data_IF_843514408940
#
_entry.id   IF_843514408940
#
_cell.length_a   1.000
_cell.length_b   1.000
_cell.length_c   1.000
_cell.angle_alpha   90.00
_cell.angle_beta   90.00
_cell.angle_gamma   90.00
#
_symmetry.space_group_name_H-M   'P 1'
#
loop_
_entity.id
_entity.type
_entity.pdbx_description
1 polymer ?
#
# COMPACT_ATOMS: atom_id res chain seq x y z
N UNK A 1 19.97 -29.75 -17.77
CA UNK A 1 21.44 -30.54 -17.23
C UNK A 1 21.39 -30.78 -15.94
N UNK A 2 21.47 -31.58 -14.93
CA UNK A 2 21.23 -31.25 -13.56
C UNK A 2 23.46 -31.00 -13.30
N UNK A 3 23.35 -30.15 -13.26
CA UNK A 3 24.84 -30.09 -12.13
C UNK A 3 24.74 -30.84 -10.87
N UNK A 4 25.46 -32.10 -10.89
CA UNK A 4 25.59 -32.62 -9.56
C UNK A 4 26.43 -31.95 -8.95
N UNK A 5 26.26 -31.42 -7.92
CA UNK A 5 27.09 -30.60 -6.98
C UNK A 5 28.03 -31.95 -5.97
N UNK A 6 29.35 -32.24 -6.13
CA UNK A 6 29.79 -32.93 -5.85
C UNK A 6 30.67 -31.53 -4.81
N UNK A 7 30.19 -31.33 -3.61
CA UNK A 7 30.83 -30.67 -2.55
C UNK A 7 31.61 -31.91 -1.81
N UNK A 8 32.91 -32.03 -1.59
CA UNK A 8 33.35 -32.99 -0.54
C UNK A 8 32.85 -32.52 1.00
N UNK A 9 32.28 -33.44 1.84
CA UNK A 9 31.56 -33.14 2.88
C UNK A 9 32.87 -32.73 3.97
N UNK A 10 33.61 -31.81 4.42
CA UNK A 10 34.05 -31.81 5.05
C UNK A 10 32.77 -31.27 7.00
N UNK A 11 33.19 -32.56 7.36
CA UNK A 11 32.47 -32.40 9.22
C UNK A 11 30.98 -32.65 9.13
N UNK A 12 29.99 -32.94 7.78
CA UNK A 12 29.07 -32.50 7.52
C UNK A 12 28.60 -31.63 6.96
N UNK A 13 29.41 -30.75 6.75
CA UNK A 13 28.73 -29.18 5.63
C UNK A 13 28.59 -29.88 4.27
N UNK A 14 27.96 -29.18 3.66
CA UNK A 14 27.73 -28.63 2.39
C UNK A 14 28.21 -27.35 1.57
N UNK A 15 29.29 -27.30 1.09
CA UNK A 15 29.40 -25.61 0.66
C UNK A 15 28.53 -25.74 -0.55
N UNK A 16 28.38 -24.10 -0.56
CA UNK A 16 27.07 -23.78 -1.76
C UNK A 16 28.19 -22.98 -2.63
N UNK A 17 27.54 -22.45 -3.62
CA UNK A 17 27.99 -21.68 -4.67
C UNK A 17 28.46 -20.49 -4.54
N UNK A 18 28.03 -19.88 -3.36
CA UNK A 18 28.29 -18.79 -2.96
C UNK A 18 29.08 -18.59 -1.86
N UNK A 19 29.77 -20.00 -1.51
CA UNK A 19 30.59 -20.51 -0.33
C UNK A 19 30.02 -20.36 1.28
N UNK A 20 28.86 -20.45 1.32
CA UNK A 20 28.59 -20.98 2.32
C UNK A 20 28.58 -22.49 3.16
N UNK A 21 28.88 -22.67 4.07
CA UNK A 21 28.67 -23.82 4.75
C UNK A 21 27.40 -23.94 5.28
N UNK A 22 26.50 -25.43 4.60
CA UNK A 22 25.56 -25.58 4.93
C UNK A 22 25.84 -26.74 5.62
N UNK A 23 25.08 -27.21 7.10
CA UNK A 23 25.13 -28.67 7.71
C UNK A 23 23.21 -28.60 7.74
N UNK A 24 22.83 -29.63 7.21
CA UNK A 24 21.90 -29.98 7.87
C UNK A 24 21.45 -30.56 8.83
N UNK A 25 20.79 -30.35 9.76
CA UNK A 25 21.07 -31.36 11.09
C UNK A 25 19.94 -32.15 11.23
N UNK A 26 18.72 -31.82 10.73
CA UNK A 26 17.39 -32.88 10.81
C UNK A 26 17.31 -33.84 9.41
N UNK A 27 17.93 -33.48 8.69
CA UNK A 27 17.72 -33.90 7.41
C UNK A 27 16.02 -34.71 7.07
N UNK A 28 15.14 -34.12 7.29
CA UNK A 28 14.21 -34.91 6.81
C UNK A 28 13.42 -35.68 5.30
N UNK A 29 13.36 -36.03 5.12
CA UNK A 29 12.60 -36.75 4.21
C UNK A 29 11.55 -35.92 3.43
N UNK A 30 11.92 -35.66 2.44
CA UNK A 30 10.97 -34.74 1.11
C UNK A 30 11.49 -33.92 -0.03
N UNK A 31 10.68 -33.53 -0.75
CA UNK A 31 11.33 -32.83 -1.76
C UNK A 31 12.19 -31.43 -1.54
N UNK A 32 13.14 -30.92 -2.14
CA UNK A 32 13.90 -29.88 -1.84
C UNK A 32 13.45 -28.82 -2.29
N UNK A 33 13.91 -28.01 -1.62
CA UNK A 33 12.99 -26.51 -1.87
C UNK A 33 13.62 -26.29 -3.55
N UNK A 34 13.45 -25.76 -4.06
CA UNK A 34 13.46 -25.22 -5.35
C UNK A 34 13.75 -23.83 -5.62
N UNK A 35 14.01 -22.99 -6.54
CA UNK A 35 13.92 -21.92 -6.92
C UNK A 35 12.29 -21.37 -7.30
N UNK A 36 11.72 -20.50 -7.09
CA UNK A 36 10.12 -20.05 -7.18
C UNK A 36 9.17 -20.56 -5.95
N UNK A 37 9.69 -21.42 -5.47
CA UNK A 37 9.18 -21.73 -3.88
C UNK A 37 8.87 -20.86 -2.71
N UNK A 38 8.25 -20.50 -1.96
CA UNK A 38 7.78 -19.82 -1.01
C UNK A 38 8.16 -20.22 0.37
N UNK A 39 9.15 -19.88 0.78
CA UNK A 39 9.58 -20.79 2.10
C UNK A 39 9.19 -19.73 3.23
N UNK A 40 8.68 -20.66 4.32
CA UNK A 40 8.20 -19.43 5.79
C UNK A 40 9.48 -20.33 6.37
N UNK A 41 10.23 -19.68 7.44
CA UNK A 41 11.03 -20.46 8.12
C UNK A 41 11.52 -18.96 9.43
N UNK A 42 12.11 -19.78 10.44
CA UNK A 42 12.48 -19.33 11.34
C UNK A 42 14.12 -18.77 11.45
N UNK A 43 14.62 -18.00 11.87
CA UNK A 43 16.42 -17.10 11.29
C UNK A 43 16.25 -17.16 12.95
N UNK A 44 17.99 -17.47 13.21
CA UNK A 44 19.04 -16.54 14.25
C UNK A 44 20.25 -16.55 13.58
N UNK A 45 20.70 -15.34 13.87
CA UNK A 45 21.84 -15.12 13.61
C UNK A 45 22.86 -14.70 14.36
N UNK A 46 24.15 -15.29 14.60
CA UNK A 46 24.90 -15.19 15.81
C UNK A 46 26.26 -14.90 15.26
N UNK A 47 27.12 -14.55 16.18
CA UNK A 47 28.38 -14.80 15.70
C UNK A 47 29.48 -16.15 16.00
N UNK A 48 30.47 -16.15 16.02
CA UNK A 48 30.89 -17.29 16.48
C UNK A 48 31.35 -17.85 18.04
N UNK A 49 31.17 -16.57 18.76
CA UNK A 49 31.32 -16.65 20.16
C UNK A 49 29.98 -16.98 20.59
N UNK A 50 28.75 -16.97 19.60
CA UNK A 50 27.29 -17.31 20.16
C UNK A 50 26.66 -16.04 20.76
N UNK A 51 26.94 -14.83 20.57
CA UNK A 51 26.55 -13.40 20.67
C UNK A 51 25.20 -13.13 19.66
N UNK A 52 24.12 -13.37 19.93
CA UNK A 52 22.90 -13.04 19.05
C UNK A 52 22.50 -11.70 18.63
N UNK A 53 22.62 -11.77 17.49
CA UNK A 53 22.84 -10.53 16.93
C UNK A 53 21.58 -10.34 16.14
N UNK A 54 20.77 -11.14 15.89
CA UNK A 54 19.01 -11.53 15.79
C UNK A 54 18.24 -12.37 15.24
N UNK A 55 17.03 -12.53 15.86
CA UNK A 55 16.09 -13.62 16.55
C UNK A 55 14.64 -12.96 15.60
N UNK A 56 14.30 -13.77 14.65
CA UNK A 56 12.21 -14.18 14.39
C UNK A 56 11.92 -14.66 15.65
N UNK A 57 12.25 -15.39 16.29
CA UNK A 57 11.32 -15.40 17.63
C UNK A 57 11.42 -14.32 18.76
N UNK A 58 12.37 -13.56 18.59
CA UNK A 58 12.08 -12.31 19.47
C UNK A 58 11.31 -11.35 18.59
N UNK A 59 11.44 -11.28 17.48
CA UNK A 59 10.25 -10.43 16.77
C UNK A 59 9.28 -10.90 16.42
N UNK A 60 8.69 -12.22 17.11
CA UNK A 60 7.16 -12.64 16.93
C UNK A 60 6.97 -13.47 15.84
N UNK A 61 7.29 -13.42 14.74
CA UNK A 61 6.90 -13.71 13.30
C UNK A 61 7.97 -14.35 12.36
N UNK A 62 7.67 -15.46 11.93
CA UNK A 62 8.91 -16.00 11.10
C UNK A 62 8.82 -15.13 9.70
N UNK A 63 10.08 -15.28 8.62
CA UNK A 63 9.87 -15.10 7.56
C UNK A 63 9.52 -16.21 6.45
N UNK A 64 8.72 -15.11 5.58
CA UNK A 64 8.24 -15.75 4.22
C UNK A 64 9.07 -14.81 3.00
N UNK A 65 9.55 -15.70 2.06
CA UNK A 65 9.95 -15.20 1.05
C UNK A 65 9.94 -16.31 -0.13
N UNK A 66 10.19 -15.50 -1.44
CA UNK A 66 9.95 -16.54 -2.49
C UNK A 66 11.64 -16.36 -2.83
N UNK A 67 11.76 -17.85 -3.17
CA UNK A 67 13.37 -18.61 -3.26
C UNK A 67 13.84 -18.26 -4.65
N UNK A 68 14.48 -17.28 -5.23
CA UNK A 68 15.24 -16.32 -5.98
C UNK A 68 16.66 -17.34 -6.51
N UNK A 69 17.10 -16.90 -7.55
CA UNK A 69 18.72 -17.36 -7.74
C UNK A 69 19.40 -16.89 -6.88
N UNK A 70 20.31 -17.38 -6.54
CA UNK A 70 21.49 -16.27 -5.42
C UNK A 70 22.29 -15.41 -6.32
N UNK A 71 22.29 -14.49 -5.41
CA UNK A 71 23.14 -13.19 -5.84
C UNK A 71 24.61 -12.97 -5.12
N UNK A 72 24.66 -13.23 -3.90
CA UNK A 72 25.77 -13.26 -3.18
C UNK A 72 25.56 -14.39 -1.86
N UNK A 73 26.09 -14.43 -1.01
CA UNK A 73 26.39 -15.30 0.12
C UNK A 73 25.23 -14.55 0.89
N UNK A 74 25.45 -13.18 1.20
CA UNK A 74 24.52 -12.99 1.75
C UNK A 74 22.99 -13.01 1.94
N UNK A 75 22.51 -13.35 0.96
CA UNK A 75 20.99 -13.52 0.60
C UNK A 75 20.28 -14.55 1.16
N UNK A 76 21.76 -15.88 1.68
CA UNK A 76 21.34 -17.03 1.79
C UNK A 76 20.09 -17.96 1.26
N UNK A 77 20.32 -17.16 -0.19
CA UNK A 77 19.28 -18.30 -1.49
C UNK A 77 20.01 -19.40 -1.41
N UNK A 78 21.43 -19.50 -1.78
CA UNK A 78 21.55 -20.87 -1.77
C UNK A 78 21.89 -21.89 -1.47
N UNK A 79 21.20 -21.77 -0.04
CA UNK A 79 21.55 -22.49 1.12
C UNK A 79 19.90 -23.60 0.60
N UNK A 80 18.63 -22.62 0.44
CA UNK A 80 17.80 -23.55 0.20
C UNK A 80 17.33 -24.77 -0.49
N UNK A 81 18.28 -25.05 -1.89
CA UNK A 81 17.81 -26.16 -2.48
C UNK A 81 18.87 -27.54 -1.72
N UNK A 82 19.30 -27.16 -0.66
CA UNK A 82 20.19 -28.73 0.08
C UNK A 82 19.19 -29.32 1.28
N UNK A 83 17.69 -28.01 2.18
CA UNK A 83 16.70 -28.11 2.33
C UNK A 83 15.52 -28.46 1.87
N UNK A 84 14.77 -29.51 3.20
CA UNK A 84 13.49 -29.75 2.46
C UNK A 84 12.42 -28.90 3.39
N UNK A 85 11.73 -29.21 3.73
CA UNK A 85 9.99 -28.96 5.03
C UNK A 85 10.34 -29.64 6.06
N UNK A 86 10.36 -28.66 7.18
CA UNK A 86 10.47 -29.10 8.82
C UNK A 86 12.33 -29.41 9.24
N UNK A 87 13.20 -29.18 7.75
CA UNK A 87 14.49 -28.89 8.06
C UNK A 87 14.73 -27.65 9.26
N UNK A 88 16.06 -28.12 10.00
CA UNK A 88 16.87 -27.45 10.69
C UNK A 88 18.49 -26.85 9.94
N UNK A 89 18.97 -26.38 9.72
CA UNK A 89 20.37 -25.95 9.51
C UNK A 89 21.16 -24.94 10.32
N UNK A 90 22.22 -25.29 10.45
CA UNK A 90 23.12 -24.96 10.82
C UNK A 90 24.45 -24.21 9.20
N UNK A 91 24.27 -22.86 9.64
CA UNK A 91 24.53 -21.93 8.14
C UNK A 91 26.11 -21.19 8.66
N UNK A 92 27.32 -21.34 8.19
CA UNK A 92 28.11 -20.49 8.21
C UNK A 92 28.44 -19.41 6.81
N UNK A 93 28.04 -18.30 7.48
CA UNK A 93 28.20 -17.14 6.37
C UNK A 93 29.66 -16.62 6.31
N UNK A 94 30.46 -16.53 5.67
CA UNK A 94 31.71 -16.06 5.73
C UNK A 94 31.75 -14.74 5.95
N UNK A 95 32.26 -14.13 6.75
CA UNK A 95 32.16 -12.40 7.13
C UNK A 95 33.13 -11.94 5.73
N UNK A 96 33.88 -12.72 5.35
CA UNK A 96 34.83 -11.98 3.87
C UNK A 96 34.11 -11.96 2.64
N UNK A 97 32.91 -12.74 2.48
CA UNK A 97 32.07 -12.83 1.42
C UNK A 97 31.08 -11.63 1.60
N UNK A 98 30.33 -11.44 2.80
CA UNK A 98 29.18 -10.36 3.32
C UNK A 98 29.57 -8.86 2.97
N UNK A 99 31.22 -8.99 3.39
CA UNK A 99 32.14 -7.39 3.41
C UNK A 99 32.74 -6.83 2.30
N UNK A 100 32.52 -7.85 1.11
CA UNK A 100 33.49 -7.67 0.38
C UNK A 100 32.95 -6.46 -0.55
N UNK A 101 33.97 -5.77 -0.97
CA UNK A 101 33.78 -3.83 -1.69
C UNK A 101 33.61 -3.11 -0.09
N UNK A 102 33.12 -3.57 0.75
CA UNK A 102 32.79 -3.01 2.00
C UNK A 102 33.18 -2.53 3.26
N UNK A 103 34.34 -3.60 3.17
CA UNK A 103 35.27 -3.56 4.66
C UNK A 103 35.41 -2.39 5.76
N UNK A 104 35.29 -1.19 4.93
CA UNK A 104 35.15 -0.10 6.28
C UNK A 104 33.76 -0.15 6.75
N UNK A 105 32.58 -0.85 6.36
CA UNK A 105 31.60 -0.94 6.81
C UNK A 105 31.60 -2.56 7.88
N UNK A 106 32.53 -3.06 7.91
CA UNK A 106 32.61 -4.02 8.95
C UNK A 106 32.43 -4.06 10.42
N UNK A 107 31.57 -4.38 11.17
CA UNK A 107 31.35 -4.59 12.60
C UNK A 107 32.59 -4.93 13.61
N UNK A 108 33.39 -4.65 14.53
CA UNK A 108 34.15 -5.18 15.16
C UNK A 108 34.28 -6.66 15.52
N UNK A 109 32.82 -6.95 15.70
CA UNK A 109 32.05 -8.20 15.99
C UNK A 109 32.28 -9.44 15.09
N UNK A 110 32.48 -8.99 13.95
CA UNK A 110 32.47 -9.66 12.55
C UNK A 110 33.69 -9.93 11.58
N UNK A 111 34.80 -10.26 12.36
CA UNK A 111 36.45 -9.78 12.05
C UNK A 111 36.34 -10.44 10.85
N UNK A 112 37.63 -9.96 9.99
CA UNK A 112 38.25 -10.46 8.76
C UNK A 112 38.74 -11.93 9.18
N UNK A 113 37.65 -13.39 8.07
CA UNK A 113 38.24 -14.60 8.35
C UNK A 113 37.62 -15.49 9.34
N UNK A 114 36.17 -14.14 9.70
CA UNK A 114 35.27 -15.20 10.81
C UNK A 114 34.22 -15.83 9.95
N UNK A 115 32.62 -15.91 10.73
CA UNK A 115 31.78 -16.40 10.15
C UNK A 115 30.77 -15.73 11.01
N UNK A 116 29.45 -15.08 9.77
CA UNK A 116 28.39 -14.92 10.60
C UNK A 116 27.77 -16.43 10.98
N UNK A 117 27.11 -16.96 11.80
CA UNK A 117 26.06 -17.85 12.26
C UNK A 117 24.89 -17.74 12.23
N UNK A 118 23.99 -18.56 11.03
CA UNK A 118 22.65 -18.36 11.00
C UNK A 118 22.23 -20.10 11.52
N UNK A 119 21.17 -20.05 12.24
CA UNK A 119 20.49 -20.98 12.46
C UNK A 119 19.10 -20.96 12.11
N UNK A 120 18.72 -22.25 10.85
CA UNK A 120 17.67 -21.62 10.30
C UNK A 120 16.83 -22.93 10.83
N UNK A 121 15.13 -23.00 10.82
CA UNK A 121 14.19 -23.54 10.91
C UNK A 121 12.99 -23.47 10.02
N UNK A 122 13.27 -24.62 8.88
CA UNK A 122 12.12 -24.34 7.73
C UNK A 122 10.53 -24.81 8.41
N UNK A 123 10.02 -24.10 8.35
CA UNK A 123 8.23 -24.12 8.73
C UNK A 123 7.56 -24.43 7.95
N UNK A 124 7.95 -23.84 6.57
CA UNK A 124 6.67 -24.43 5.72
C UNK A 124 7.41 -23.75 4.60
N UNK A 125 7.41 -25.06 3.23
CA UNK A 125 7.41 -24.77 1.74
C UNK A 125 6.13 -25.02 0.97
N UNK A 126 5.83 -23.99 -0.18
CA UNK A 126 4.88 -23.85 -0.79
C UNK A 126 5.45 -23.57 -2.32
N UNK A 127 4.53 -24.16 -3.23
CA UNK A 127 4.62 -23.34 -4.90
C UNK A 127 4.47 -21.93 -4.45
N UNK A 128 4.73 -21.58 -5.70
CA UNK A 128 4.71 -20.18 -5.52
C UNK A 128 2.58 -19.75 -5.99
N UNK A 129 2.38 -20.67 -6.66
CA UNK A 129 0.85 -20.60 -6.83
C UNK A 129 -0.65 -21.01 -5.90
N UNK A 130 0.15 -21.94 -4.60
CA UNK A 130 -0.36 -21.88 -3.63
C UNK A 130 -0.48 -20.65 -2.37
N UNK A 131 1.20 -19.98 -2.76
CA UNK A 131 0.96 -19.00 -1.63
C UNK A 131 0.59 -18.14 -2.06
N UNK A 132 0.12 -18.33 -3.38
CA UNK A 132 -0.82 -16.69 -4.55
C UNK A 132 -1.99 -16.75 -3.60
N UNK A 133 -2.55 -18.15 -4.16
CA UNK A 133 -4.03 -18.86 -3.84
C UNK A 133 -4.52 -18.06 -2.54
N UNK A 134 -3.83 -19.03 -1.66
CA UNK A 134 -3.26 -18.48 -0.22
C UNK A 134 -3.35 -16.83 0.15
N UNK A 135 -2.43 -16.44 -0.06
CA UNK A 135 -2.60 -14.63 -0.27
C UNK A 135 -3.74 -14.25 -0.73
N UNK A 136 -4.40 -14.61 -1.48
CA UNK A 136 -5.51 -13.82 -2.52
C UNK A 136 -6.99 -14.23 -1.97
N UNK A 137 -7.01 -15.89 -1.44
CA UNK A 137 -8.31 -15.81 -0.25
C UNK A 137 -8.40 -15.21 0.84
N UNK A 138 -7.32 -14.86 1.16
CA UNK A 138 -6.91 -14.23 2.82
C UNK A 138 -7.15 -12.68 2.78
N UNK A 139 -6.73 -11.85 1.07
CA UNK A 139 -7.60 -10.61 0.93
C UNK A 139 -8.84 -10.71 0.72
N UNK A 140 -9.60 -11.83 -0.20
CA UNK A 140 -11.18 -11.49 -0.30
C UNK A 140 -11.86 -11.84 1.23
N UNK A 141 -11.51 -12.41 2.19
CA UNK A 141 -12.06 -12.92 3.15
C UNK A 141 -12.47 -11.50 3.88
N UNK A 142 -10.79 -10.82 4.29
CA UNK A 142 -11.00 -9.40 4.42
C UNK A 142 -11.95 -8.51 4.16
N UNK A 143 -12.08 -8.27 2.67
CA UNK A 143 -12.82 -7.62 1.68
C UNK A 143 -14.29 -7.83 2.08
N UNK A 144 -14.58 -9.21 2.16
CA UNK A 144 -15.97 -9.73 2.59
C UNK A 144 -16.28 -9.17 4.36
N UNK A 145 -15.10 -9.33 5.02
CA UNK A 145 -15.58 -9.04 6.48
C UNK A 145 -15.81 -7.18 6.21
N UNK A 146 -14.90 -6.81 5.70
CA UNK A 146 -15.24 -5.10 5.79
C UNK A 146 -16.45 -4.66 4.90
N UNK A 147 -16.99 -5.55 4.06
CA UNK A 147 -18.34 -5.50 3.41
C UNK A 147 -19.35 -5.82 4.23
N UNK A 148 -19.52 -6.96 4.96
CA UNK A 148 -20.35 -6.71 6.05
C UNK A 148 -20.48 -6.13 7.11
N UNK A 149 -19.70 -5.94 7.67
CA UNK A 149 -19.01 -4.60 8.85
C UNK A 149 -19.92 -3.29 8.26
N UNK A 150 -19.49 -2.91 6.74
CA UNK A 150 -20.45 -1.23 6.30
C UNK A 150 -21.25 -1.77 5.66
N UNK A 151 -21.82 -2.93 5.34
CA UNK A 151 -23.52 -3.00 5.46
C UNK A 151 -24.28 -3.15 6.72
N UNK A 152 -23.66 -3.21 7.99
CA UNK A 152 -24.47 -3.39 9.34
C UNK A 152 -24.44 -2.22 9.52
N UNK A 153 -22.96 -1.39 9.84
CA UNK A 153 -22.85 0.16 10.09
C UNK A 153 -24.17 0.83 9.47
N UNK A 154 -24.24 0.43 8.26
CA UNK A 154 -25.36 1.43 7.32
C UNK A 154 -26.99 0.91 8.09
N UNK A 155 -27.20 -0.02 8.43
CA UNK A 155 -28.59 -0.92 8.82
C UNK A 155 -28.71 -0.53 10.28
N UNK A 156 -27.62 0.05 11.35
CA UNK A 156 -27.69 0.04 12.89
C UNK A 156 -27.67 1.41 12.55
N UNK A 157 -27.00 2.46 11.44
CA UNK A 157 -27.68 3.97 11.90
C UNK A 157 -29.01 4.03 10.82
N UNK A 158 -29.59 3.19 10.59
CA UNK A 158 -30.96 3.61 9.40
C UNK A 158 -30.60 4.71 8.80
N UNK A 159 -29.50 4.68 8.02
CA UNK A 159 -29.24 5.25 6.68
C UNK A 159 -29.86 4.96 5.31
N UNK A 160 -29.81 5.69 4.72
CA UNK A 160 -30.70 5.44 3.09
C UNK A 160 -29.71 5.57 2.23
N UNK A 161 -28.76 5.32 1.67
CA UNK A 161 -27.46 5.52 1.07
C UNK A 161 -28.11 4.94 -0.10
N UNK A 162 -27.32 6.46 -1.42
CA UNK A 162 -26.88 6.11 -2.90
C UNK A 162 -25.44 5.24 -2.89
N UNK A 163 -25.69 4.66 -3.74
CA UNK A 163 -24.10 3.53 -3.94
C UNK A 163 -23.78 4.40 -5.57
N UNK A 164 -22.67 4.43 -5.82
CA UNK A 164 -21.93 4.78 -6.93
C UNK A 164 -21.35 3.36 -7.49
N UNK A 165 -21.17 3.75 -8.81
CA UNK A 165 -20.98 2.46 -9.88
C UNK A 165 -19.16 2.19 -8.92
N UNK A 166 -18.45 2.78 -8.51
CA UNK A 166 -16.94 2.56 -7.88
C UNK A 166 -17.48 2.00 -6.29
N UNK A 167 -18.61 1.96 -5.89
CA UNK A 167 -18.81 1.21 -4.29
C UNK A 167 -18.84 2.14 -3.23
N UNK A 168 -18.66 3.78 -3.59
CA UNK A 168 -18.98 4.64 -2.84
C UNK A 168 -20.56 4.87 -2.31
N UNK A 169 -20.34 4.70 -1.31
CA UNK A 169 -21.98 5.08 -0.44
C UNK A 169 -22.25 6.57 0.32
N UNK A 170 -23.17 7.27 0.00
CA UNK A 170 -23.55 8.75 0.31
C UNK A 170 -25.02 8.55 0.85
N UNK A 171 -25.52 9.42 1.66
CA UNK A 171 -26.41 10.16 1.72
C UNK A 171 -26.17 11.77 1.97
N UNK A 172 -27.08 12.89 0.68
CA UNK A 172 -26.94 13.83 1.06
C UNK A 172 -27.67 14.49 2.32
N UNK A 173 -27.29 15.31 3.10
CA UNK A 173 -28.19 15.21 4.29
C UNK A 173 -28.55 16.75 4.38
N UNK A 174 -28.21 17.53 3.89
CA UNK A 174 -28.63 19.18 3.56
C UNK A 174 -28.00 18.97 1.90
N UNK A 175 -29.06 19.42 1.29
CA UNK A 175 -28.60 19.71 -0.57
C UNK A 175 -28.66 21.50 -0.30
N UNK A 176 -28.19 21.81 -1.51
CA UNK A 176 -27.89 23.38 -2.14
C UNK A 176 -27.89 23.29 -3.60
N UNK A 177 -28.43 24.54 -3.82
CA UNK A 177 -28.60 24.84 -4.93
C UNK A 177 -27.38 25.99 -5.82
N UNK A 178 -26.62 25.63 -5.25
CA UNK A 178 -25.15 26.97 -5.29
C UNK A 178 -24.77 26.02 -6.65
N UNK A 179 -23.72 26.48 -7.26
CA UNK A 179 -22.79 25.74 -7.93
C UNK A 179 -21.79 24.22 -7.28
N UNK A 180 -21.96 23.63 -8.55
CA UNK A 180 -21.22 22.40 -8.36
C UNK A 180 -20.07 22.27 -8.94
N UNK A 181 -18.61 21.99 -8.03
CA UNK A 181 -17.48 21.96 -8.27
C UNK A 181 -16.91 20.94 -9.92
N UNK A 182 -16.13 21.11 -10.33
CA UNK A 182 -15.21 20.67 -11.06
C UNK A 182 -13.99 20.04 -11.24
N UNK A 183 -13.48 18.96 -11.69
CA UNK A 183 -12.44 18.62 -11.78
C UNK A 183 -10.95 19.73 -12.25
N UNK A 184 -10.35 20.27 -11.13
CA UNK A 184 -9.50 21.33 -10.73
C UNK A 184 -9.71 22.69 -10.05
N UNK A 185 -11.24 22.71 -9.79
CA UNK A 185 -11.88 23.75 -9.27
C UNK A 185 -11.10 23.77 -7.79
N UNK A 186 -10.62 24.73 -6.96
CA UNK A 186 -10.44 24.41 -5.50
C UNK A 186 -11.78 24.36 -4.82
N UNK A 187 -11.66 23.43 -3.49
CA UNK A 187 -12.84 22.94 -3.07
C UNK A 187 -11.67 23.48 -1.20
N UNK A 188 -12.94 23.99 -0.70
CA UNK A 188 -13.06 24.05 0.68
C UNK A 188 -13.90 23.12 1.73
N UNK A 189 -13.46 22.09 2.48
CA UNK A 189 -13.98 20.93 2.85
C UNK A 189 -13.81 20.97 4.29
N UNK A 190 -15.40 21.08 4.87
CA UNK A 190 -15.28 20.99 6.54
C UNK A 190 -15.73 19.17 6.32
N UNK A 191 -15.03 19.01 7.65
CA UNK A 191 -15.25 17.02 7.75
C UNK A 191 -14.20 16.49 8.99
N UNK A 192 -15.10 15.57 9.49
CA UNK A 192 -14.90 14.78 10.73
C UNK A 192 -15.08 13.28 9.82
N UNK A 193 -13.51 12.85 10.57
CA UNK A 193 -13.22 11.87 9.63
C UNK A 193 -13.27 10.31 10.58
N UNK A 194 -14.22 9.23 10.64
CA UNK A 194 -14.01 7.91 11.81
C UNK A 194 -14.26 6.76 10.94
N UNK A 195 -13.31 5.70 11.92
CA UNK A 195 -13.84 4.77 11.26
C UNK A 195 -15.14 3.81 11.63
N UNK A 196 -15.66 2.62 11.28
CA UNK A 196 -17.01 2.50 11.26
C UNK A 196 -17.12 1.75 12.77
N UNK A 197 -16.40 1.75 13.82
CA UNK A 197 -16.31 1.32 14.89
C UNK A 197 -16.70 3.22 16.03
N UNK A 198 -16.46 3.94 15.40
CA UNK A 198 -16.87 5.22 15.51
C UNK A 198 -15.65 6.11 15.66
N UNK A 199 -14.41 5.37 16.04
CA UNK A 199 -13.36 6.03 16.37
C UNK A 199 -12.74 7.19 15.61
N UNK A 200 -13.11 9.07 16.07
CA UNK A 200 -12.42 9.79 15.08
C UNK A 200 -10.87 9.92 14.97
N UNK A 201 -10.64 9.65 13.80
CA UNK A 201 -9.00 10.05 13.21
C UNK A 201 -8.55 10.99 12.62
N UNK A 202 -9.68 12.07 12.28
CA UNK A 202 -9.44 13.09 11.99
C UNK A 202 -10.64 14.55 11.87
N UNK A 203 -10.07 15.57 11.88
CA UNK A 203 -11.05 16.24 11.84
C UNK A 203 -10.78 18.21 11.75
N UNK A 204 -11.29 18.72 10.43
CA UNK A 204 -10.90 20.02 10.41
C UNK A 204 -11.72 20.90 11.31
N UNK A 205 -12.85 20.32 11.93
CA UNK A 205 -13.90 20.89 13.04
C UNK A 205 -13.10 20.72 14.49
N UNK A 206 -12.46 22.02 15.20
CA UNK A 206 -12.31 21.89 16.53
C UNK A 206 -12.99 21.22 17.35
N UNK A 207 -14.06 21.34 17.47
CA UNK A 207 -15.03 21.15 18.53
C UNK A 207 -14.99 19.93 18.51
N UNK A 208 -14.75 18.89 17.27
CA UNK A 208 -14.84 17.26 17.14
C UNK A 208 -13.46 17.00 17.26
N UNK A 209 -12.53 17.63 17.03
CA UNK A 209 -11.28 17.33 17.33
C UNK A 209 -11.16 17.29 18.85
N UNK A 210 -11.78 18.07 19.38
CA UNK A 210 -11.44 18.43 21.13
C UNK A 210 -12.00 17.07 21.32
N UNK A 211 -13.26 16.83 21.07
CA UNK A 211 -14.39 16.01 21.71
C UNK A 211 -13.50 14.63 21.92
N UNK A 212 -12.73 14.27 20.41
CA UNK A 212 -12.31 13.49 20.51
C UNK A 212 -10.82 12.95 20.41
N UNK A 213 -9.87 14.00 21.32
CA UNK A 213 -8.78 14.26 22.00
C UNK A 213 -7.75 13.95 21.20
N UNK A 214 -8.01 14.44 19.83
CA UNK A 214 -6.96 15.09 18.75
C UNK A 214 -6.80 16.43 18.59
N UNK A 215 -7.01 17.26 19.46
CA UNK A 215 -6.28 18.15 19.47
C UNK A 215 -5.18 18.55 19.45
N UNK A 216 -4.19 19.41 18.66
CA UNK A 216 -3.02 19.79 18.43
C UNK A 216 -2.51 21.45 19.14
N UNK A 217 -1.71 21.41 19.64
CA UNK A 217 -1.37 23.02 20.42
C UNK A 217 -0.75 23.53 18.61
N UNK A 218 -1.50 24.57 18.11
CA UNK A 218 -1.28 25.28 16.82
C UNK A 218 -1.69 24.69 15.54
N UNK A 219 -2.47 23.69 15.80
CA UNK A 219 -3.00 23.29 14.60
C UNK A 219 -4.24 24.47 14.22
N UNK A 220 -4.57 25.14 12.95
CA UNK A 220 -5.78 26.16 12.67
C UNK A 220 -6.66 25.07 12.43
N UNK A 221 -7.69 25.08 12.71
CA UNK A 221 -8.70 24.43 12.38
C UNK A 221 -9.71 25.30 11.26
N UNK A 222 -9.31 25.03 9.82
CA UNK A 222 -10.62 25.74 9.18
C UNK A 222 -10.65 24.52 8.03
N UNK A 223 -11.27 25.13 7.14
CA UNK A 223 -12.11 24.07 5.69
C UNK A 223 -10.62 23.49 5.00
N UNK A 224 -10.39 22.28 4.90
CA UNK A 224 -9.65 21.42 4.05
C UNK A 224 -9.45 22.05 2.81
N UNK A 225 -8.57 22.54 2.33
CA UNK A 225 -8.40 23.44 0.86
C UNK A 225 -7.42 22.76 -0.23
N UNK A 226 -8.13 21.87 -1.16
CA UNK A 226 -7.69 21.73 -2.09
C UNK A 226 -7.91 21.62 -3.67
N UNK A 227 -7.04 21.17 -4.85
CA UNK A 227 -7.68 21.25 -6.29
C UNK A 227 -8.28 19.98 -6.29
N UNK A 228 -9.31 19.65 -6.82
CA UNK A 228 -10.27 18.41 -6.64
C UNK A 228 -10.14 17.79 -7.67
N UNK A 229 -9.92 16.59 -6.97
CA UNK A 229 -9.35 15.50 -8.57
C UNK A 229 -7.31 15.88 -8.31
N UNK A 230 -6.97 15.78 -7.39
CA UNK A 230 -5.42 16.20 -6.43
C UNK A 230 -5.27 15.04 -5.84
N UNK A 231 -4.15 15.12 -4.78
CA UNK A 231 -3.84 14.12 -3.79
C UNK A 231 -4.51 13.99 -2.29
N UNK A 232 -6.28 13.38 -2.58
CA UNK A 232 -6.28 13.18 -1.48
C UNK A 232 -6.99 11.63 -2.34
N UNK A 233 -7.82 10.89 -1.18
CA UNK A 233 -8.67 9.53 -1.40
C UNK A 233 -9.40 9.45 -2.44
N UNK A 234 -9.25 8.56 -3.47
CA UNK A 234 -10.32 8.73 -4.41
C UNK A 234 -11.90 9.02 -4.18
N UNK A 235 -12.37 8.02 -2.94
CA UNK A 235 -13.70 7.91 -2.74
C UNK A 235 -14.33 10.08 -2.61
N UNK A 236 -13.23 11.27 -1.81
CA UNK A 236 -13.50 12.62 -1.63
C UNK A 236 -13.26 12.91 -2.68
N UNK A 237 -12.39 12.80 -3.96
CA UNK A 237 -12.44 13.11 -5.41
C UNK A 237 -14.15 12.96 -6.08
N UNK A 238 -14.21 11.77 -5.77
CA UNK A 238 -15.55 11.38 -6.38
C UNK A 238 -16.82 11.88 -5.73
N UNK A 239 -16.53 11.86 -4.53
CA UNK A 239 -17.88 12.41 -3.77
C UNK A 239 -18.07 13.83 -3.43
N UNK A 240 -17.07 13.91 -3.40
CA UNK A 240 -17.58 16.02 -3.84
C UNK A 240 -17.94 16.51 -5.20
N UNK A 241 -17.65 15.72 -6.23
CA UNK A 241 -18.69 15.79 -7.68
C UNK A 241 -19.94 15.53 -7.38
N UNK A 242 -20.10 14.95 -6.39
CA UNK A 242 -22.18 14.86 -6.57
C UNK A 242 -22.22 15.88 -5.44
N UNK A 243 -21.97 16.93 -5.12
CA UNK A 243 -22.49 17.96 -4.29
C UNK A 243 -22.48 19.23 -4.82
N UNK A 244 -23.02 20.00 -4.32
CA UNK A 244 -23.36 21.41 -4.37
C UNK A 244 -21.96 22.24 -3.40
N UNK A 245 -22.08 23.36 -3.73
CA UNK A 245 -21.24 23.82 -2.71
C UNK A 245 -22.27 24.22 -1.56
N UNK A 246 -22.10 24.62 -0.71
CA UNK A 246 -22.77 24.34 0.84
C UNK A 246 -23.77 22.66 1.36
N UNK A 247 -23.48 22.47 0.48
CA UNK A 247 -23.76 21.20 0.75
C UNK A 247 -23.71 20.34 1.95
N UNK A 248 -24.04 19.52 2.60
CA UNK A 248 -23.85 18.47 3.65
C UNK A 248 -24.39 17.07 3.07
N UNK A 249 -23.51 16.16 3.55
CA UNK A 249 -23.27 14.78 3.06
C UNK A 249 -22.49 14.04 4.37
N UNK A 250 -22.81 12.53 4.43
CA UNK A 250 -22.47 11.64 5.08
C UNK A 250 -21.74 10.88 3.57
N UNK A 251 -20.15 10.34 3.51
CA UNK A 251 -19.67 9.63 3.12
C UNK A 251 -19.44 7.90 3.85
N UNK A 252 -19.71 7.35 2.96
CA UNK A 252 -19.28 5.82 3.38
C UNK A 252 -18.21 5.19 2.46
N UNK A 253 -16.93 5.11 2.72
CA UNK A 253 -16.09 4.92 1.62
C UNK A 253 -15.25 3.76 1.89
N UNK A 254 -15.30 2.68 1.16
CA UNK A 254 -14.92 1.62 1.41
C UNK A 254 -13.62 1.78 0.80
N UNK A 255 -12.52 0.92 1.52
CA UNK A 255 -11.26 1.10 1.93
C UNK A 255 -10.24 1.15 0.60
N UNK A 256 -10.71 0.35 -0.74
CA UNK A 256 -10.22 0.62 -1.98
C UNK A 256 -10.54 1.39 -2.79
N UNK A 257 -11.26 2.56 -2.22
CA UNK A 257 -11.33 4.05 -2.52
C UNK A 257 -10.83 5.17 -1.28
N UNK A 258 -10.21 4.49 -0.28
CA UNK A 258 -9.93 5.27 0.41
C UNK A 258 -7.76 4.79 0.85
N UNK A 259 -7.56 4.20 1.53
CA UNK A 259 -5.94 3.52 2.02
C UNK A 259 -5.94 1.97 1.91
N UNK A 260 -7.07 1.56 1.31
CA UNK A 260 -6.43 -0.07 0.48
C UNK A 260 -6.13 -1.27 1.93
N UNK A 261 -5.15 -1.89 1.10
CA UNK A 261 -5.08 -3.08 1.87
C UNK A 261 -3.36 -2.27 3.03
N UNK A 262 -2.84 -1.34 2.57
CA UNK A 262 -1.66 -0.70 3.43
C UNK A 262 -2.21 0.09 4.85
N UNK A 263 -3.45 0.26 4.72
CA UNK A 263 -3.77 1.32 5.77
C UNK A 263 -3.30 2.96 5.84
N UNK A 264 -3.10 3.46 6.52
CA UNK A 264 -2.29 5.28 7.19
C UNK A 264 -2.78 5.20 8.55
N UNK A 265 -0.70 5.43 9.23
CA UNK A 265 -0.97 5.96 10.85
C UNK A 265 -2.02 5.19 11.54
N UNK A 266 -3.27 5.92 12.13
CA UNK A 266 -4.24 5.07 13.16
C UNK A 266 -5.37 4.32 12.13
N UNK A 267 -5.66 4.60 11.11
CA UNK A 267 -6.06 3.80 10.13
C UNK A 267 -5.86 2.40 9.38
N UNK A 268 -6.41 1.11 10.25
CA UNK A 268 -5.91 -0.02 9.49
C UNK A 268 -6.35 -0.71 8.37
N UNK A 269 -5.20 -1.05 7.66
CA UNK A 269 -6.02 -2.37 6.65
C UNK A 269 -7.45 -2.47 6.38
N UNK A 270 -7.97 -2.08 5.41
CA UNK A 270 -8.77 -2.44 4.83
C UNK A 270 -10.11 -1.66 5.35
N UNK A 271 -10.05 -0.31 6.28
CA UNK A 271 -11.19 -0.27 6.67
C UNK A 271 -11.91 0.40 6.07
N UNK A 272 -12.93 0.78 6.05
CA UNK A 272 -14.00 1.52 5.66
C UNK A 272 -13.75 2.46 6.64
N UNK A 273 -14.27 3.88 5.68
CA UNK A 273 -14.12 5.37 6.34
C UNK A 273 -15.51 6.23 6.36
N UNK A 274 -15.96 6.70 7.22
CA UNK A 274 -17.35 7.54 7.23
C UNK A 274 -16.60 8.92 7.51
N UNK A 275 -17.11 9.75 6.63
CA UNK A 275 -16.71 11.25 7.15
C UNK A 275 -17.93 12.09 6.74
N UNK A 276 -18.57 12.56 7.89
CA UNK A 276 -19.50 13.83 7.81
C UNK A 276 -18.41 14.88 7.08
N UNK A 277 -19.27 15.63 5.58
CA UNK A 277 -18.79 16.36 5.01
C UNK A 277 -19.55 17.20 4.83
N UNK A 278 -18.81 18.80 4.80
CA UNK A 278 -19.39 20.07 4.44
C UNK A 278 -18.87 20.91 3.05
N UNK A 279 -19.12 20.98 1.52
CA UNK A 279 -18.61 21.31 0.54
C UNK A 279 -18.53 23.37 0.92
N UNK A 280 -18.27 23.49 1.85
CA UNK A 280 -18.06 24.94 2.50
C UNK A 280 -17.75 26.06 1.34
N UNK A 281 -17.10 25.87 -0.19
CA UNK A 281 -16.69 26.61 -1.17
C UNK A 281 -16.04 25.93 -2.29
N UNK A 282 -16.19 26.72 -3.25
CA UNK A 282 -15.54 26.25 -4.41
C UNK A 282 -15.23 27.71 -4.88
N UNK A 283 -14.06 26.97 -5.47
CA UNK A 283 -13.03 28.10 -6.01
C UNK A 283 -12.81 27.85 -7.63
N UNK A 284 -13.23 28.20 -8.52
CA UNK A 284 -13.18 27.93 -10.20
C UNK A 284 -11.52 28.18 -11.05
N UNK A 285 -11.08 27.45 -11.01
CA UNK A 285 -9.47 27.37 -11.77
C UNK A 285 -10.66 28.90 -13.46
N UNK A 286 -9.60 29.72 -12.90
CA UNK A 286 -9.79 30.78 -14.01
C UNK A 286 -8.79 30.07 -15.64
N UNK A 287 -9.91 29.64 -16.20
CA UNK A 287 -9.65 29.33 -17.56
C UNK A 287 -9.17 29.96 -18.56
N UNK A 288 -8.06 30.03 -19.26
CA UNK A 288 -8.00 31.16 -20.16
C UNK A 288 -9.25 31.13 -21.29
N UNK A 289 -9.88 32.81 -21.44
CA UNK A 289 -10.99 32.03 -22.32
C UNK A 289 -10.31 32.01 -23.62
N UNK A 290 -10.87 30.74 -24.53
CA UNK A 290 -10.44 30.29 -25.17
C UNK A 290 -10.17 31.65 -26.70
N UNK A 291 -8.92 31.74 -27.17
CA UNK A 291 -8.36 32.54 -27.73
C UNK A 291 -9.45 32.69 -28.89
N UNK A 292 -10.13 34.02 -29.01
CA UNK A 292 -11.06 34.91 -29.91
C UNK A 292 -10.67 33.97 -31.27
N UNK A 293 -11.37 33.47 -32.32
CA UNK A 293 -10.82 32.54 -33.82
C UNK A 293 -10.93 34.02 -34.21
N UNK A 294 -9.63 34.68 -35.15
CA UNK A 294 -10.00 35.98 -36.05
C UNK A 294 -10.50 36.16 -37.00
N UNK A 295 -11.15 36.80 -36.60
CA UNK A 295 -12.81 37.19 -37.27
C UNK A 295 -12.68 36.87 -38.53
N UNK A 296 -13.48 36.56 -39.60
CA UNK A 296 -14.16 36.72 -40.52
C UNK A 296 -14.33 37.57 -41.03
N UNK A 297 -13.58 38.24 -41.96
CA UNK A 297 -14.49 39.73 -42.50
C UNK A 297 -15.05 39.70 -43.18
N UNK A 298 -15.56 40.25 -42.84
CA UNK A 298 -17.49 40.43 -43.51
C UNK A 298 -16.86 40.84 -44.90
N UNK A 299 -17.21 40.07 -45.99
CA UNK A 299 -17.33 40.80 -47.54
C UNK A 299 -18.54 41.58 -47.56
N UNK A 300 -18.17 42.52 -47.87
CA UNK A 300 -19.79 44.03 -47.96
C UNK A 300 -19.42 43.24 -49.74
N UNK A 301 -20.74 43.07 -50.18
CA UNK A 301 -20.94 42.96 -51.91
C UNK A 301 -21.81 43.86 -51.93
N UNK A 302 -21.42 45.42 -52.33
CA UNK A 302 -22.18 46.44 -52.97
C UNK A 302 -22.63 45.56 -53.88
N UNK A 303 -24.13 45.90 -53.84
CA UNK A 303 -25.25 45.73 -55.11
C UNK A 303 -25.09 47.02 -55.96
N UNK A 304 -24.79 47.43 -57.11
CA UNK A 304 -24.67 47.87 -58.24
C UNK A 304 -26.39 47.63 -58.84
N UNK A 305 -27.31 48.78 -58.30
CA UNK A 305 -28.46 48.88 -59.21
C UNK A 305 -28.56 50.02 -60.44
N UNK A 306 -28.47 48.98 -61.31
CA UNK A 306 -28.55 49.90 -62.74
C UNK A 306 -30.10 50.26 -63.02
N UNK A 307 -30.29 51.50 -63.23
CA UNK A 307 -31.26 52.09 -63.59
C UNK A 307 -31.55 52.31 -65.16
N UNK A 308 -32.80 51.10 -65.32
CA UNK A 308 -33.28 51.36 -67.12
C UNK A 308 -33.80 52.57 -67.35
N UNK A 309 -33.43 53.35 -67.86
CA UNK A 309 -34.80 54.65 -68.42
C UNK A 309 -35.55 53.81 -69.70
N UNK A 310 -36.80 53.97 -69.52
CA UNK A 310 -37.58 54.37 -70.74
C UNK A 310 -37.63 55.39 -71.88
N UNK A 311 -37.58 55.09 -73.17
CA UNK A 311 -38.03 56.14 -73.97
C UNK A 311 -38.58 55.05 -75.14
#
# INVERSE_FOLDING_TARGET
MAVALQAKAQDGFVKTPQGDLVKNVTNKPGDKIKVNDVVTFQLTQKTEKDSVLGSTYTMGRPIKIQVQPSKNAADLMDIFPVLAAQDSAYVKVPTDSLFKGHDNERPPFLPKGSYLICNIKIERVQTLDDAMAERKKAIDSVQLAETTARKKYIADNKLTVKTTASGLQYVITKPSLKRKPLIGDTVLVNYTGRTLDGKVFDSSIEADAKKAGLNQPGRKYEPYKFALGGEVIRGWNEGLLLLNEGSKAKFIIPSDLAYGQEGSGEIPPFATLVFDIELAGVKPIKHAAPAAKPGQKKTTVKKHITAKKKS
#
